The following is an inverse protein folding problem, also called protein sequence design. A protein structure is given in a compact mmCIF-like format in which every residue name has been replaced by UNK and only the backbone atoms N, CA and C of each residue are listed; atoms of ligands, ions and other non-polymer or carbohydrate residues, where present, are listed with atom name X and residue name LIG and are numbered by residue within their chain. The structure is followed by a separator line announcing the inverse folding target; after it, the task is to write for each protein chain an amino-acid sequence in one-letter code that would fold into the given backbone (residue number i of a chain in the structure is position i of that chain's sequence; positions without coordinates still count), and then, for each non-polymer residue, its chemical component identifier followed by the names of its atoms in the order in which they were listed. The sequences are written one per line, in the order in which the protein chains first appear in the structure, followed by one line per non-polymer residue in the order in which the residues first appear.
data_IF_055839742811
#
_entry.id   IF_055839742811
#
_cell.length_a   1.000
_cell.length_b   1.000
_cell.length_c   1.000
_cell.angle_alpha   90.00
_cell.angle_beta   90.00
_cell.angle_gamma   90.00
#
_symmetry.space_group_name_H-M   'P 1'
#
loop_
_entity.id
_entity.type
_entity.pdbx_description
1 polymer ?
#
# COMPACT_ATOMS: atom_id res chain seq x y z
N UNK A 1 -49.96 0.72 -12.07
CA UNK A 1 -48.52 0.49 -11.25
C UNK A 1 -47.92 1.35 -11.64
N UNK A 2 -47.25 2.19 -10.79
CA UNK A 2 -45.83 2.99 -10.89
C UNK A 2 -45.55 3.86 -9.36
N UNK A 3 -45.40 3.83 -8.37
CA UNK A 3 -45.04 3.97 -7.28
C UNK A 3 -44.02 2.98 -6.92
N UNK A 4 -42.90 3.62 -7.22
CA UNK A 4 -41.43 2.57 -7.01
C UNK A 4 -40.19 3.70 -7.44
N UNK A 5 -40.40 4.83 -7.72
CA UNK A 5 -39.30 5.78 -8.35
C UNK A 5 -39.01 6.44 -7.98
N UNK A 6 -38.95 7.02 -6.33
CA UNK A 6 -38.94 7.67 -5.80
C UNK A 6 -37.56 7.38 -4.47
N UNK A 7 -37.59 6.25 -4.29
CA UNK A 7 -36.80 6.08 -3.18
C UNK A 7 -35.36 5.21 -3.42
N UNK A 8 -35.12 5.44 -4.37
CA UNK A 8 -34.01 5.17 -5.07
C UNK A 8 -32.13 6.43 -4.56
N UNK A 9 -33.02 7.43 -4.63
CA UNK A 9 -31.55 8.74 -4.55
C UNK A 9 -31.04 8.90 -3.51
N UNK A 10 -31.55 8.69 -2.48
CA UNK A 10 -31.06 9.54 -0.86
C UNK A 10 -29.83 8.87 -0.20
N UNK A 11 -29.49 7.49 -1.34
CA UNK A 11 -28.19 6.84 -0.09
C UNK A 11 -26.88 6.88 -0.39
N UNK A 12 -26.53 7.75 -1.47
CA UNK A 12 -25.20 8.47 -2.12
C UNK A 12 -24.23 9.04 -1.94
N UNK A 13 -25.20 10.41 -0.50
CA UNK A 13 -24.20 11.29 -0.01
C UNK A 13 -23.36 11.23 1.20
N UNK A 14 -23.97 10.15 2.36
CA UNK A 14 -23.12 9.86 3.51
C UNK A 14 -21.82 9.42 3.70
N UNK A 15 -20.94 9.08 2.57
CA UNK A 15 -19.65 8.59 2.80
C UNK A 15 -18.37 9.57 1.88
N UNK A 16 -18.75 10.20 1.47
CA UNK A 16 -17.50 11.10 0.67
C UNK A 16 -16.65 12.01 1.18
N UNK A 17 -17.07 12.17 2.29
CA UNK A 17 -15.63 12.92 3.72
C UNK A 17 -14.91 12.09 4.15
N UNK A 18 -14.91 10.89 4.85
CA UNK A 18 -14.64 9.38 5.21
C UNK A 18 -13.67 9.14 4.36
N UNK A 19 -13.47 8.65 3.21
CA UNK A 19 -12.99 8.46 2.08
C UNK A 19 -11.73 9.33 1.48
N UNK A 20 -12.06 10.59 1.55
CA UNK A 20 -11.02 11.81 1.32
C UNK A 20 -10.04 11.62 2.24
N UNK A 21 -10.24 12.19 3.61
CA UNK A 21 -9.41 12.10 4.67
C UNK A 21 -8.38 10.89 4.28
N UNK A 22 -9.19 9.77 4.49
CA UNK A 22 -8.70 7.96 4.75
C UNK A 22 -7.45 7.58 3.59
N UNK A 23 -7.79 8.17 1.90
CA UNK A 23 -6.98 8.36 0.87
C UNK A 23 -5.81 9.53 1.42
N UNK A 24 -6.05 10.30 1.73
CA UNK A 24 -4.77 10.90 2.11
C UNK A 24 -3.74 10.97 3.10
N UNK A 25 -3.90 10.34 4.31
CA UNK A 25 -3.70 9.74 5.52
C UNK A 25 -2.81 8.28 4.70
N UNK A 26 -3.33 7.17 3.76
CA UNK A 26 -2.79 6.75 3.09
C UNK A 26 -1.53 7.21 1.96
N UNK A 27 -1.71 8.28 1.86
CA UNK A 27 -0.70 8.59 0.76
C UNK A 27 0.02 9.15 1.65
N UNK A 28 0.21 9.92 2.74
CA UNK A 28 1.13 10.17 2.99
C UNK A 28 2.27 9.54 3.62
N UNK A 29 1.32 7.94 4.25
CA UNK A 29 2.33 6.87 4.71
C UNK A 29 2.78 6.18 4.33
N UNK A 30 2.44 6.26 3.02
CA UNK A 30 3.11 5.60 1.44
C UNK A 30 4.35 6.20 1.20
N UNK A 31 4.29 7.42 1.12
CA UNK A 31 5.77 8.64 0.90
C UNK A 31 6.62 7.63 2.14
N UNK A 32 6.57 8.42 3.47
CA UNK A 32 7.21 8.38 4.42
C UNK A 32 7.51 6.75 4.44
N UNK A 33 6.87 5.51 4.54
CA UNK A 33 7.26 4.04 3.80
C UNK A 33 8.48 4.05 3.40
N UNK A 34 8.11 4.31 1.42
CA UNK A 34 9.06 4.32 0.35
C UNK A 34 10.21 5.33 1.00
N UNK A 35 10.13 6.14 1.37
CA UNK A 35 10.79 7.25 1.77
C UNK A 35 12.23 6.16 2.95
N UNK A 36 11.68 5.47 3.77
CA UNK A 36 12.36 4.32 4.75
C UNK A 36 12.77 3.31 4.52
N UNK A 37 12.28 2.69 3.02
CA UNK A 37 12.65 1.87 3.13
C UNK A 37 13.70 1.92 1.86
N UNK A 38 13.66 3.00 1.35
CA UNK A 38 15.11 3.59 0.28
C UNK A 38 16.15 4.28 1.06
N UNK A 39 16.05 4.08 2.28
CA UNK A 39 17.25 5.10 3.11
C UNK A 39 18.73 4.54 3.39
N UNK A 40 18.36 3.44 3.07
CA UNK A 40 19.78 2.38 3.09
C UNK A 40 20.04 2.55 1.65
N UNK A 41 19.48 2.58 0.52
CA UNK A 41 20.13 2.23 -0.62
C UNK A 41 21.33 3.27 -0.52
N UNK A 42 21.93 2.80 -1.80
CA UNK A 42 23.49 3.55 -2.23
C UNK A 42 23.70 3.04 -3.67
N UNK A 43 23.69 4.29 -4.57
CA UNK A 43 23.90 3.89 -5.50
C UNK A 43 23.82 5.03 -6.59
N UNK A 44 23.53 4.45 -7.86
CA UNK A 44 23.05 5.64 -8.88
C UNK A 44 21.44 6.03 -8.84
N UNK A 45 20.90 7.62 -9.40
CA UNK A 45 19.71 7.40 -9.17
C UNK A 45 18.96 6.80 -9.52
N UNK A 46 19.21 6.27 -10.92
CA UNK A 46 18.51 4.82 -11.43
C UNK A 46 17.89 3.91 -10.55
N UNK A 47 19.60 3.42 -9.51
CA UNK A 47 19.03 2.44 -9.00
C UNK A 47 18.25 2.82 -7.60
N UNK A 48 18.21 4.06 -7.06
CA UNK A 48 17.62 4.38 -6.22
C UNK A 48 15.78 4.73 -6.76
N UNK A 49 15.66 5.21 -8.10
CA UNK A 49 14.51 5.13 -8.35
C UNK A 49 13.61 3.56 -8.74
N UNK A 50 14.19 2.81 -9.10
CA UNK A 50 13.90 1.43 -9.13
C UNK A 50 14.03 0.51 -7.85
N UNK A 51 14.62 1.19 -6.57
CA UNK A 51 13.84 0.46 -5.39
C UNK A 51 12.71 1.10 -4.70
N UNK A 52 13.13 2.42 -5.03
CA UNK A 52 11.21 3.53 -4.67
C UNK A 52 10.06 2.85 -5.46
N UNK A 53 9.76 2.15 -6.51
CA UNK A 53 9.01 1.54 -7.29
C UNK A 53 8.74 0.46 -6.49
N UNK A 54 9.54 -0.66 -6.36
CA UNK A 54 9.61 -1.78 -5.71
C UNK A 54 8.67 -1.48 -4.28
N UNK A 55 9.63 -0.42 -3.51
CA UNK A 55 8.74 -0.21 -2.20
C UNK A 55 7.21 0.62 -2.56
N UNK A 56 7.16 1.56 -3.13
CA UNK A 56 6.16 1.47 -3.55
C UNK A 56 4.63 0.65 -4.09
N UNK A 57 5.07 -0.29 -5.19
CA UNK A 57 4.52 -1.34 -5.24
C UNK A 57 4.19 -2.38 -4.46
N UNK A 58 5.18 -2.94 -3.62
CA UNK A 58 5.17 -3.45 -2.09
C UNK A 58 4.30 -3.32 -1.15
N UNK A 59 3.76 -1.92 -1.10
CA UNK A 59 3.09 -1.22 0.16
C UNK A 59 1.92 -1.35 -0.70
N UNK A 60 1.40 -1.00 -2.40
CA UNK A 60 0.30 -1.01 -2.74
C UNK A 60 -0.42 -2.36 -2.46
N UNK A 61 -0.07 -3.29 -2.67
CA UNK A 61 -0.37 -4.70 -2.62
C UNK A 61 -0.39 -5.68 -1.71
N UNK A 62 0.63 -5.11 -0.15
CA UNK A 62 0.68 -5.18 0.67
C UNK A 62 -1.16 -4.53 1.81
N UNK A 63 -1.19 -3.41 1.35
CA UNK A 63 -2.29 -2.48 1.61
C UNK A 63 -3.68 -2.94 1.33
N UNK A 64 -3.52 -3.41 -0.09
CA UNK A 64 -4.56 -3.97 -0.94
C UNK A 64 -5.00 -5.44 -0.40
N UNK A 65 -3.78 -6.57 0.19
CA UNK A 65 -4.30 -7.44 0.47
C UNK A 65 -4.87 -7.60 2.61
N UNK A 66 -4.31 -6.60 3.03
CA UNK A 66 -4.57 -6.87 4.41
C UNK A 66 -4.80 -5.70 4.92
N UNK A 67 -4.91 -4.14 4.75
CA UNK A 67 -5.62 -2.80 4.43
C UNK A 67 -4.76 -2.09 5.37
N UNK A 68 -4.90 -0.95 5.51
CA UNK A 68 -3.58 0.05 5.60
C UNK A 68 -3.74 -0.16 7.58
N UNK A 69 -4.52 -0.41 8.15
CA UNK A 69 -4.26 -0.50 9.89
C UNK A 69 -3.74 -1.47 10.05
N UNK A 70 -3.54 -2.97 9.76
CA UNK A 70 -2.99 -4.39 9.42
C UNK A 70 -1.89 -3.96 8.95
N UNK A 71 -1.48 -3.14 8.49
CA UNK A 71 0.13 -2.62 7.54
C UNK A 71 0.66 -1.60 8.37
N UNK A 72 0.23 -0.89 9.01
CA UNK A 72 0.91 0.48 10.04
C UNK A 72 1.15 -1.13 11.52
N UNK A 73 0.27 -1.55 11.88
CA UNK A 73 0.10 -2.77 13.30
C UNK A 73 1.82 -3.22 12.57
N UNK A 74 1.81 -3.97 11.24
CA UNK A 74 2.92 -5.06 10.89
C UNK A 74 4.24 -4.05 11.05
N UNK A 75 4.06 -3.01 10.76
CA UNK A 75 5.36 -2.29 10.31
C UNK A 75 5.85 -1.74 11.55
N UNK A 76 4.80 -1.34 12.51
CA UNK A 76 5.11 -0.91 14.18
C UNK A 76 5.81 -2.15 14.76
N UNK A 77 5.12 -3.30 14.83
CA UNK A 77 5.83 -4.98 15.18
C UNK A 77 7.02 -4.97 14.68
N UNK A 78 7.39 -4.83 13.50
CA UNK A 78 8.94 -4.71 12.64
C UNK A 78 9.93 -3.71 13.20
N UNK A 79 9.47 -2.66 13.36
CA UNK A 79 10.05 -1.54 13.99
C UNK A 79 10.77 -1.38 15.47
N UNK A 80 10.06 -2.30 16.58
CA UNK A 80 9.23 -2.60 17.65
C UNK A 80 10.51 -3.38 18.08
N UNK A 81 10.52 -4.47 17.94
CA UNK A 81 10.58 -5.66 17.83
C UNK A 81 11.29 -6.78 17.15
N UNK A 82 11.62 -6.22 15.67
CA UNK A 82 11.86 -6.91 14.61
C UNK A 82 11.26 -8.69 14.39
N UNK A 83 10.01 -8.36 14.69
CA UNK A 83 9.05 -9.50 14.54
C UNK A 83 7.72 -9.19 13.34
N UNK A 84 7.88 -10.24 12.42
CA UNK A 84 6.76 -10.15 11.35
C UNK A 84 6.14 -11.85 11.74
N UNK A 85 4.66 -12.07 11.86
CA UNK A 85 4.44 -13.45 11.85
C UNK A 85 5.18 -14.52 10.59
N UNK A 86 5.51 -15.19 10.77
CA UNK A 86 5.94 -16.03 9.61
C UNK A 86 5.33 -16.40 8.25
N UNK A 87 4.04 -16.71 8.49
CA UNK A 87 2.95 -16.68 7.28
C UNK A 87 2.90 -15.16 6.20
N UNK A 88 3.09 -13.92 7.48
CA UNK A 88 2.90 -12.84 6.85
C UNK A 88 4.30 -12.31 6.18
N UNK A 89 5.59 -12.92 6.83
CA UNK A 89 6.43 -12.98 5.72
C UNK A 89 6.77 -13.08 4.40
N UNK A 90 6.48 -14.90 4.67
CA UNK A 90 6.76 -15.20 3.30
C UNK A 90 5.71 -14.57 2.40
N UNK A 91 4.53 -14.26 3.14
CA UNK A 91 3.70 -13.39 1.56
C UNK A 91 4.14 -12.19 1.00
N UNK A 92 4.62 -11.18 2.50
CA UNK A 92 5.37 -9.93 2.17
C UNK A 92 6.91 -10.21 1.08
N UNK A 93 7.58 -11.65 1.06
CA UNK A 93 8.28 -11.98 0.29
C UNK A 93 7.89 -12.24 -1.18
N UNK A 94 7.02 -12.89 -1.31
CA UNK A 94 6.19 -13.36 -2.51
C UNK A 94 5.67 -11.85 -3.17
N UNK A 95 5.59 -10.94 -2.73
CA UNK A 95 5.00 -9.51 -2.69
C UNK A 95 5.91 -8.72 -3.49
N UNK A 96 7.10 -8.35 -3.09
CA UNK A 96 8.32 -7.97 -3.03
C UNK A 96 8.51 -8.68 -4.47
N UNK A 97 8.84 -10.50 -4.09
CA UNK A 97 9.59 -10.30 -5.87
C UNK A 97 8.42 -10.23 -6.71
N UNK A 98 6.72 -10.61 -6.65
CA UNK A 98 5.99 -10.23 -7.74
C UNK A 98 6.78 -8.34 -7.92
N UNK A 99 6.74 -7.83 -7.44
CA UNK A 99 6.95 -6.03 -7.83
C UNK A 99 8.27 -5.97 -8.62
N UNK A 100 9.34 -6.81 -8.28
CA UNK A 100 10.58 -6.97 -9.02
C UNK A 100 10.32 -7.43 -10.49
N UNK A 101 9.44 -8.65 -10.45
CA UNK A 101 9.38 -9.13 -11.86
C UNK A 101 8.54 -8.49 -12.64
N UNK A 102 7.47 -7.86 -12.19
CA UNK A 102 6.61 -6.63 -12.82
C UNK A 102 7.69 -5.42 -13.59
N UNK A 103 8.57 -5.26 -12.60
CA UNK A 103 9.05 -3.63 -12.83
C UNK A 103 10.22 -4.08 -13.78
N UNK A 104 10.50 -5.26 -13.82
CA UNK A 104 11.64 -5.41 -14.58
C UNK A 104 10.93 -6.31 -15.93
N UNK A 105 9.60 -6.45 -16.37
CA UNK A 105 9.26 -6.76 -17.48
C UNK A 105 9.08 -5.69 -18.14
N UNK A 106 8.74 -4.17 -17.44
CA UNK A 106 8.15 -3.16 -17.97
C UNK A 106 9.53 -2.43 -18.26
N UNK A 107 11.02 -2.36 -17.97
CA UNK A 107 12.10 -2.28 -18.35
C UNK A 107 12.59 -2.48 -19.40
N UNK A 108 12.00 -3.46 -20.60
CA UNK A 108 12.53 -4.19 -22.11
C UNK A 108 11.32 -3.79 -22.44
#
# INVERSE_FOLDING_TARGET
MKKFLGFLLIIQVLFTSACSDEKSKIEEYKTNFAKYCTSSARGSEGNISFITNVCNCAFDKIVKKYGINKFIQLDNQLKDNGYTPPEVEQNMVRIVESCLAELKKNSY
#
